data_IF_933683563529
#
_entry.id   IF_933683563529
#
_cell.length_a   1.000
_cell.length_b   1.000
_cell.length_c   1.000
_cell.angle_alpha   90.00
_cell.angle_beta   90.00
_cell.angle_gamma   90.00
#
_symmetry.space_group_name_H-M   'P 1'
#
loop_
_entity.id
_entity.type
_entity.pdbx_description
1 polymer ?
#
# COMPACT_ATOMS: atom_id res chain seq x y z
N UNK A 1 19.03 -10.40 18.69
CA UNK A 1 18.09 -9.35 18.17
C UNK A 1 16.82 -10.08 17.64
N UNK A 2 16.07 -10.03 18.55
CA UNK A 2 14.55 -11.13 18.06
C UNK A 2 13.76 -9.79 17.11
N UNK A 3 13.79 -9.90 15.90
CA UNK A 3 12.70 -9.11 15.21
C UNK A 3 11.43 -8.79 15.87
N UNK A 4 10.74 -8.12 15.32
CA UNK A 4 9.46 -8.01 15.07
C UNK A 4 8.87 -9.49 15.56
N UNK A 5 8.22 -9.72 16.65
CA UNK A 5 7.71 -11.04 16.82
C UNK A 5 6.01 -11.05 16.93
N UNK A 6 5.27 -11.17 15.75
CA UNK A 6 3.70 -10.39 15.21
C UNK A 6 3.37 -12.08 15.39
N UNK A 7 2.83 -12.50 16.46
CA UNK A 7 2.46 -13.77 16.23
C UNK A 7 1.07 -14.01 15.59
N UNK A 8 0.52 -12.70 14.90
CA UNK A 8 -0.63 -12.40 13.87
C UNK A 8 0.26 -11.59 12.61
N UNK A 9 1.06 -11.78 11.99
CA UNK A 9 1.84 -11.07 11.05
C UNK A 9 1.43 -11.90 9.75
N UNK A 10 0.34 -11.46 8.75
CA UNK A 10 0.18 -11.41 7.39
C UNK A 10 1.45 -10.78 6.83
N UNK A 11 1.61 -11.20 6.38
CA UNK A 11 3.51 -10.68 5.03
C UNK A 11 2.28 -10.12 3.81
N UNK A 12 2.52 -9.33 3.70
CA UNK A 12 1.88 -8.47 2.61
C UNK A 12 2.98 -8.39 1.53
N UNK A 13 2.98 -9.35 0.27
CA UNK A 13 4.05 -9.76 -0.96
C UNK A 13 3.52 -9.10 -2.17
N UNK A 14 4.02 -8.15 -3.03
CA UNK A 14 3.66 -8.16 -4.48
C UNK A 14 3.40 -9.07 -5.18
N UNK A 15 3.61 -10.50 -4.73
CA UNK A 15 3.42 -12.18 -5.91
C UNK A 15 2.50 -12.30 -5.01
N UNK A 16 1.73 -12.02 -4.23
CA UNK A 16 0.35 -12.68 -3.97
C UNK A 16 -1.08 -12.15 -3.94
N UNK A 17 -1.47 -12.16 -4.70
CA UNK A 17 -3.07 -11.85 -5.08
C UNK A 17 -3.70 -11.10 -4.44
N UNK A 18 -3.45 -10.01 -3.51
CA UNK A 18 -3.29 -8.76 -2.74
C UNK A 18 -2.89 -7.40 -2.55
N UNK A 19 -1.79 -7.48 -3.55
CA UNK A 19 -1.03 -6.13 -4.31
C UNK A 19 -1.21 -6.31 -5.66
N UNK A 20 -1.99 -5.92 -6.44
CA UNK A 20 -1.77 -5.88 -7.95
C UNK A 20 -0.76 -5.43 -8.81
N UNK A 21 -0.28 -6.23 -9.70
CA UNK A 21 1.13 -6.13 -10.20
C UNK A 21 1.34 -7.01 -10.18
N UNK A 22 2.27 -7.75 -11.06
CA UNK A 22 3.34 -8.89 -10.38
C UNK A 22 4.37 -8.65 -9.75
N UNK A 23 4.85 -9.08 -8.61
CA UNK A 23 6.29 -8.55 -8.26
C UNK A 23 7.32 -8.26 -8.91
N UNK A 24 7.47 -7.02 -9.26
CA UNK A 24 7.86 -6.64 -10.26
C UNK A 24 9.44 -5.57 -9.75
N UNK A 25 10.77 -5.52 -10.01
CA UNK A 25 11.60 -4.88 -9.77
C UNK A 25 11.28 -3.31 -9.75
N UNK A 26 11.52 -2.53 -8.05
CA UNK A 26 11.41 -1.10 -8.56
C UNK A 26 9.67 -0.35 -8.38
N UNK A 27 8.78 -1.71 -8.10
CA UNK A 27 7.77 -0.50 -7.54
C UNK A 27 7.79 0.03 -5.94
N UNK A 28 8.40 -0.63 -5.49
CA UNK A 28 9.12 0.27 -4.29
C UNK A 28 8.09 0.24 -3.34
N UNK A 29 7.21 -1.20 -2.68
CA UNK A 29 5.99 -1.16 -1.87
C UNK A 29 6.96 -0.87 -0.27
N UNK A 30 6.20 0.11 0.06
CA UNK A 30 6.54 0.21 1.89
C UNK A 30 7.35 1.75 1.16
N UNK A 31 7.22 2.11 0.11
CA UNK A 31 7.40 3.53 -0.11
C UNK A 31 7.20 4.91 1.03
N UNK A 32 6.21 4.83 1.42
CA UNK A 32 5.63 5.31 2.52
C UNK A 32 4.29 4.24 3.28
N UNK A 33 4.11 4.37 5.02
CA UNK A 33 3.51 3.70 5.10
C UNK A 33 3.08 4.34 6.30
N UNK A 34 1.17 4.77 6.68
CA UNK A 34 1.00 4.84 7.71
C UNK A 34 -0.44 4.49 8.31
N UNK A 35 -0.85 4.43 9.39
CA UNK A 35 -1.35 3.31 10.21
C UNK A 35 -2.58 4.61 10.67
N UNK A 36 -4.27 4.00 10.52
CA UNK A 36 -5.33 5.35 10.71
C UNK A 36 -6.56 4.59 10.48
N UNK A 37 -7.46 4.88 10.98
CA UNK A 37 -9.19 4.74 10.77
C UNK A 37 -9.33 5.35 9.59
N UNK A 38 -9.23 4.85 8.31
CA UNK A 38 -9.58 6.00 6.89
C UNK A 38 -10.48 5.74 6.33
N UNK A 39 -11.40 4.91 7.10
CA UNK A 39 -13.03 4.58 6.72
C UNK A 39 -13.77 4.82 7.23
N UNK A 40 -13.53 5.37 8.65
CA UNK A 40 -14.58 6.03 9.39
C UNK A 40 -15.51 4.62 10.11
N UNK A 41 -14.89 3.68 10.39
CA UNK A 41 -15.44 2.86 10.93
C UNK A 41 -14.70 2.26 12.25
N UNK A 42 -13.83 2.74 12.78
CA UNK A 42 -14.10 2.48 14.17
C UNK A 42 -12.72 1.90 14.45
N UNK A 43 -11.97 1.35 13.15
CA UNK A 43 -10.98 0.39 12.84
C UNK A 43 -9.79 1.11 12.34
N UNK A 44 -8.63 0.88 13.12
CA UNK A 44 -7.09 1.63 11.86
C UNK A 44 -6.96 0.39 10.97
N UNK A 45 -6.65 0.48 10.04
CA UNK A 45 -5.72 -0.59 9.29
C UNK A 45 -4.63 0.54 8.30
N UNK A 46 -3.84 -0.35 7.57
CA UNK A 46 -2.80 0.07 6.99
C UNK A 46 -2.58 0.76 5.83
N UNK A 47 -2.30 1.69 5.46
CA UNK A 47 -2.20 2.47 3.80
C UNK A 47 -0.85 2.60 3.59
N UNK A 48 -0.21 1.83 2.43
CA UNK A 48 1.27 1.29 1.80
C UNK A 48 1.05 2.67 0.63
N UNK A 49 1.85 2.81 0.63
CA UNK A 49 2.78 3.41 -0.72
C UNK A 49 3.21 2.61 -1.35
N UNK A 50 3.02 2.11 -2.90
CA UNK A 50 4.34 1.82 -3.99
C UNK A 50 4.92 2.49 -5.53
N UNK A 51 5.62 3.99 -4.81
CA UNK A 51 5.49 4.40 -5.59
C UNK A 51 6.26 4.37 -7.16
N UNK A 52 6.64 3.54 -7.24
CA UNK A 52 7.43 2.59 -8.36
C UNK A 52 6.62 1.98 -9.10
N UNK A 53 5.25 1.81 -8.92
CA UNK A 53 4.48 0.79 -9.86
C UNK A 53 4.05 2.15 -11.11
N UNK A 54 4.06 0.79 -11.97
CA UNK A 54 3.55 1.26 -13.50
C UNK A 54 4.75 2.59 -13.73
N UNK A 55 5.97 2.06 -13.71
CA UNK A 55 7.49 3.40 -14.44
C UNK A 55 6.88 4.56 -13.15
N UNK A 56 6.88 4.50 -12.42
CA UNK A 56 6.84 5.84 -11.46
C UNK A 56 5.73 6.10 -11.62
N UNK A 57 3.89 5.68 -12.12
CA UNK A 57 3.07 6.38 -11.15
C UNK A 57 2.47 6.35 -10.28
N UNK A 58 2.77 5.19 -9.37
CA UNK A 58 2.84 5.05 -8.30
C UNK A 58 1.52 4.61 -7.78
N UNK A 59 1.14 3.44 -6.73
CA UNK A 59 -0.08 3.28 -6.35
C UNK A 59 -0.25 3.08 -4.59
N UNK A 60 -1.67 3.34 -4.42
CA UNK A 60 -2.10 3.33 -2.45
C UNK A 60 -2.60 2.63 -2.09
N UNK A 61 -2.35 1.54 -0.90
CA UNK A 61 -2.96 -0.02 -0.91
C UNK A 61 -3.35 0.47 0.31
N UNK A 62 -4.72 0.32 0.74
CA UNK A 62 -5.22 0.30 2.25
C UNK A 62 -5.52 -1.30 2.58
N UNK A 63 -4.72 -1.70 3.89
CA UNK A 63 -5.15 -2.87 4.10
C UNK A 63 -6.09 -2.71 5.48
N UNK A 64 -7.15 -2.98 5.80
CA UNK A 64 -8.42 -2.77 7.14
C UNK A 64 -7.67 -3.99 7.86
N UNK A 65 -8.00 -3.96 9.23
CA UNK A 65 -7.36 -4.78 10.13
C UNK A 65 -8.57 -6.30 9.78
N UNK A 66 -9.38 -5.93 8.97
CA UNK A 66 -10.47 -7.44 9.01
C UNK A 66 -10.93 -6.87 7.39
N UNK A 67 -10.58 -7.84 6.59
CA UNK A 67 -10.98 -8.23 5.10
C UNK A 67 -10.26 -7.50 4.26
N UNK A 68 -10.51 -7.40 2.88
CA UNK A 68 -9.64 -7.36 1.48
C UNK A 68 -9.16 -5.92 1.93
N UNK A 69 -7.95 -5.98 0.93
CA UNK A 69 -7.22 -4.74 0.48
C UNK A 69 -7.87 -3.78 -0.35
N UNK A 70 -7.40 -2.85 -0.38
CA UNK A 70 -7.94 -1.95 -1.44
C UNK A 70 -7.11 -1.32 -1.79
N UNK A 71 -7.08 -0.91 -3.64
CA UNK A 71 -5.87 -0.27 -4.40
C UNK A 71 -6.43 0.96 -4.41
N UNK A 72 -5.39 2.47 -4.52
CA UNK A 72 -5.74 3.06 -5.56
C UNK A 72 -4.69 4.06 -6.26
N UNK A 73 -4.44 3.75 -7.41
CA UNK A 73 -3.92 3.66 -9.00
C UNK A 73 -4.05 5.00 -9.56
N UNK A 74 -3.27 5.78 -10.43
CA UNK A 74 -3.63 7.03 -10.77
C UNK A 74 -4.68 7.39 -11.72
N UNK A 75 -5.35 5.99 -12.28
CA UNK A 75 -6.71 6.01 -13.28
C UNK A 75 -7.29 6.87 -11.78
N UNK A 76 -7.84 6.14 -11.07
CA UNK A 76 -8.98 6.61 -9.99
C UNK A 76 -8.44 7.79 -9.11
N UNK A 77 -7.40 8.08 -8.90
CA UNK A 77 -6.72 9.29 -8.22
C UNK A 77 -6.66 10.38 -9.09
N UNK A 78 -6.51 10.20 -10.49
CA UNK A 78 -6.94 11.23 -11.56
C UNK A 78 -5.64 12.17 -12.00
N UNK A 79 -4.33 11.33 -11.43
CA UNK A 79 -3.09 11.86 -11.67
C UNK A 79 -2.27 11.40 -12.77
N UNK A 80 -1.06 12.91 -12.94
CA UNK A 80 -0.55 12.44 -14.32
C UNK A 80 0.26 11.20 -14.12
N UNK A 81 0.91 11.00 -15.57
CA UNK A 81 1.69 9.95 -15.48
C UNK A 81 3.46 10.47 -15.14
N UNK A 82 3.93 9.64 -13.76
CA UNK A 82 4.89 9.76 -13.26
C UNK A 82 4.40 11.04 -11.63
N UNK A 83 3.60 10.87 -11.55
CA UNK A 83 3.23 11.60 -10.21
C UNK A 83 3.99 10.54 -8.65
N UNK A 84 4.10 9.76 -9.05
CA UNK A 84 4.83 8.63 -8.00
C UNK A 84 3.80 8.91 -6.25
N UNK A 85 2.57 8.17 -6.81
CA UNK A 85 1.48 8.54 -5.64
C UNK A 85 1.61 7.34 -4.72
N UNK A 86 1.69 7.66 -3.74
CA UNK A 86 2.08 7.04 -2.40
C UNK A 86 3.43 6.84 -1.63
N UNK A 87 4.18 8.39 -2.76
CA UNK A 87 5.76 8.35 -2.48
C UNK A 87 5.62 9.37 -0.55
N UNK A 88 4.35 10.28 -0.40
CA UNK A 88 4.22 10.35 0.55
C UNK A 88 2.57 9.99 1.28
N UNK A 89 2.92 9.27 2.86
CA UNK A 89 1.34 9.76 3.83
C UNK A 89 0.97 10.36 4.62
N UNK A 90 -0.17 10.57 4.92
CA UNK A 90 -0.45 11.28 5.94
C UNK A 90 -1.51 10.97 6.32
N UNK A 91 -1.56 10.82 7.94
CA UNK A 91 -2.21 10.55 8.56
C UNK A 91 -3.34 11.62 9.49
#
# INVERSE_FOLDING_TARGET
PDGITLKDATGLSQGTGGIGGGGETADHLGTAVTAGNFTGNGTNGLALGAAGENTGDGTIIYRPATGPASFLGKGIAGTPTGSRLGSVLTS
#
